data_IF_642508389915
#
_entry.id   IF_642508389915
#
_cell.length_a   1.000
_cell.length_b   1.000
_cell.length_c   1.000
_cell.angle_alpha   90.00
_cell.angle_beta   90.00
_cell.angle_gamma   90.00
#
_symmetry.space_group_name_H-M   'P 1'
#
loop_
_entity.id
_entity.type
_entity.pdbx_description
1 polymer ?
#
# COMPACT_ATOMS: atom_id res chain seq x y z
N UNK A 1 -12.61 4.99 -15.95
CA UNK A 1 -11.12 4.80 -16.14
C UNK A 1 -10.96 3.54 -15.30
N UNK A 2 -10.00 2.74 -15.99
CA UNK A 2 -9.74 1.34 -15.35
C UNK A 2 -8.43 2.03 -13.92
N UNK A 3 -8.50 1.90 -13.19
CA UNK A 3 -7.52 1.79 -11.88
C UNK A 3 -6.33 0.58 -12.24
N UNK A 4 -5.11 0.98 -12.63
CA UNK A 4 -4.51 -0.62 -12.85
C UNK A 4 -3.79 -1.12 -11.50
N UNK A 5 -4.31 -2.57 -11.14
CA UNK A 5 -3.59 -2.83 -10.02
C UNK A 5 -2.30 -2.23 -9.61
N UNK A 6 -1.41 -2.33 -10.84
CA UNK A 6 0.13 -2.26 -10.44
C UNK A 6 0.42 -0.54 -9.74
N UNK A 7 -0.55 -0.04 -9.99
CA UNK A 7 -0.24 1.63 -9.56
C UNK A 7 -0.38 1.93 -8.96
N UNK A 8 -1.50 0.85 -7.65
CA UNK A 8 -1.54 1.17 -5.80
C UNK A 8 -0.24 0.62 -5.27
N UNK A 9 0.29 -0.33 -5.74
CA UNK A 9 1.41 -1.02 -4.52
C UNK A 9 2.80 -0.40 -4.95
N UNK A 10 3.74 -0.19 -3.90
CA UNK A 10 4.87 0.64 -4.12
C UNK A 10 6.18 -0.47 -3.32
N UNK A 11 6.88 -0.78 -4.04
CA UNK A 11 7.62 -1.74 -3.16
C UNK A 11 9.03 -0.94 -3.09
N UNK A 12 9.44 -0.07 -2.37
CA UNK A 12 10.98 0.35 -2.78
C UNK A 12 12.14 -0.36 -2.56
N UNK A 13 11.93 -1.46 -2.22
CA UNK A 13 12.86 -2.74 -2.13
C UNK A 13 12.59 -3.94 -2.15
N UNK A 14 11.98 -4.64 -3.60
CA UNK A 14 11.62 -5.75 -3.88
C UNK A 14 12.23 -6.78 -2.86
N UNK A 15 11.93 -7.72 -2.08
CA UNK A 15 12.28 -8.84 -1.86
C UNK A 15 11.68 -10.31 -1.96
N UNK A 16 11.61 -10.58 -3.27
CA UNK A 16 10.73 -11.81 -3.75
C UNK A 16 11.22 -12.73 -3.00
N UNK A 17 12.05 -13.02 -2.18
CA UNK A 17 12.32 -14.33 -0.85
C UNK A 17 11.92 -13.89 0.15
N UNK A 18 11.35 -12.62 0.84
CA UNK A 18 10.77 -12.39 2.38
C UNK A 18 9.61 -13.51 2.48
N UNK A 19 10.23 -13.62 3.66
CA UNK A 19 9.11 -14.81 4.49
C UNK A 19 7.85 -13.59 5.02
N UNK A 20 7.90 -12.36 5.19
CA UNK A 20 6.27 -11.78 5.70
C UNK A 20 6.14 -10.70 4.57
N UNK A 21 5.08 -10.27 4.11
CA UNK A 21 4.72 -9.28 3.30
C UNK A 21 3.97 -8.41 4.26
N UNK A 22 4.63 -7.06 4.39
CA UNK A 22 4.02 -6.12 5.31
C UNK A 22 3.03 -4.97 4.49
N UNK A 23 1.96 -4.88 4.56
CA UNK A 23 1.28 -3.57 3.84
C UNK A 23 1.25 -2.36 4.37
N UNK A 24 1.07 -1.22 4.10
CA UNK A 24 1.55 -0.01 5.13
C UNK A 24 0.68 0.74 4.27
N UNK A 25 -0.23 1.26 4.85
CA UNK A 25 -1.63 2.21 5.09
C UNK A 25 -1.27 3.58 5.03
N UNK A 26 -0.78 4.92 4.39
CA UNK A 26 -0.43 6.11 4.68
C UNK A 26 -1.74 6.63 5.02
N UNK A 27 -1.33 7.41 6.31
CA UNK A 27 -2.61 8.45 6.52
C UNK A 27 -3.13 9.51 5.21
N UNK A 28 -4.14 9.95 6.15
CA UNK A 28 -4.64 11.02 4.98
C UNK A 28 -4.36 11.79 3.99
N UNK A 29 -3.24 12.76 4.45
CA UNK A 29 -2.06 13.48 3.57
C UNK A 29 -0.87 13.12 3.54
N UNK A 30 -0.84 11.31 3.26
CA UNK A 30 0.34 10.42 3.28
C UNK A 30 0.66 10.04 2.06
N UNK A 31 1.60 9.47 1.56
CA UNK A 31 1.38 8.96 0.25
C UNK A 31 2.66 7.72 0.86
N UNK A 32 2.79 6.51 -0.38
CA UNK A 32 3.10 5.61 -0.44
C UNK A 32 5.08 6.12 0.22
N UNK A 33 5.31 7.08 0.09
CA UNK A 33 7.11 6.89 0.43
C UNK A 33 7.48 7.14 1.95
N UNK A 34 6.43 7.54 2.50
CA UNK A 34 6.46 7.82 4.22
C UNK A 34 7.26 6.66 4.82
N UNK A 35 6.69 4.91 3.75
CA UNK A 35 7.27 3.61 3.93
C UNK A 35 8.63 3.28 3.31
N UNK A 36 9.52 4.23 2.69
CA UNK A 36 10.73 3.82 1.90
C UNK A 36 11.61 3.42 2.80
N UNK A 37 12.01 4.61 3.72
CA UNK A 37 12.64 4.21 4.91
C UNK A 37 12.79 2.74 5.33
N UNK A 38 11.52 2.37 5.96
CA UNK A 38 11.36 1.17 6.52
C UNK A 38 11.63 0.03 5.54
N UNK A 39 11.65 -0.25 4.42
CA UNK A 39 12.07 -1.26 2.84
C UNK A 39 13.16 -0.64 3.36
N UNK A 40 14.07 -0.09 4.06
CA UNK A 40 15.37 -0.13 4.17
C UNK A 40 15.81 -0.99 5.00
N UNK A 41 15.54 0.04 6.25
CA UNK A 41 15.53 -0.46 7.96
C UNK A 41 15.36 -1.87 8.46
N UNK A 42 14.27 -2.05 7.89
CA UNK A 42 13.31 -3.62 8.64
C UNK A 42 14.01 -5.10 8.33
N UNK A 43 14.42 -6.10 8.72
CA UNK A 43 14.91 -7.40 8.62
C UNK A 43 14.82 -7.41 7.31
N UNK A 44 15.76 -8.46 6.55
CA UNK A 44 15.82 -9.06 4.70
C UNK A 44 14.70 -10.04 5.06
N UNK A 45 13.93 -10.26 5.86
CA UNK A 45 12.96 -11.40 5.90
C UNK A 45 11.60 -10.63 5.57
N UNK A 46 11.45 -9.36 5.53
CA UNK A 46 10.06 -8.35 5.87
C UNK A 46 10.38 -7.38 4.51
N UNK A 47 8.91 -7.58 3.30
CA UNK A 47 8.97 -6.94 2.13
C UNK A 47 8.10 -5.72 2.35
N UNK A 48 8.50 -4.53 2.47
CA UNK A 48 7.36 -3.67 2.77
C UNK A 48 6.66 -3.25 1.23
N UNK A 49 5.46 -3.47 1.30
CA UNK A 49 5.15 -2.93 0.26
C UNK A 49 3.51 -1.79 0.97
N UNK A 50 4.14 -0.47 0.34
CA UNK A 50 3.16 0.89 0.78
C UNK A 50 2.08 1.31 -0.35
N UNK A 51 1.44 1.39 0.00
CA UNK A 51 -0.09 1.55 -0.97
C UNK A 51 0.15 3.09 -1.16
N UNK A 52 -0.20 3.34 -2.38
CA UNK A 52 -0.45 4.91 -3.17
C UNK A 52 -1.72 5.12 -3.77
N UNK A 53 -2.22 5.77 -2.51
CA UNK A 53 -3.63 6.47 -2.85
C UNK A 53 -3.50 7.16 -4.42
N UNK A 54 -5.02 7.44 -4.85
CA UNK A 54 -4.99 8.10 -6.35
C UNK A 54 -5.24 9.94 -5.21
N UNK A 55 -4.85 10.81 -6.51
CA UNK A 55 -4.08 12.31 -5.89
C UNK A 55 -3.14 12.56 -5.18
N UNK A 56 -2.26 11.59 -5.14
CA UNK A 56 -0.93 11.44 -4.33
C UNK A 56 0.42 11.15 -5.36
N UNK A 57 1.33 11.94 -5.13
CA UNK A 57 2.69 11.72 -5.81
C UNK A 57 2.62 11.39 -7.27
N UNK A 58 2.73 10.29 -8.31
CA UNK A 58 2.44 10.19 -9.44
C UNK A 58 1.44 9.48 -10.03
N UNK A 59 0.64 9.47 -9.16
CA UNK A 59 -1.34 9.74 -9.22
C UNK A 59 -1.83 10.67 -8.55
N UNK A 60 -1.08 11.70 -9.16
CA UNK A 60 -1.59 13.31 -8.70
C UNK A 60 -2.31 13.90 -9.36
N UNK A 61 -2.85 13.35 -10.80
CA UNK A 61 -3.96 13.18 -11.80
C UNK A 61 -4.93 12.75 -11.63
N UNK A 62 -4.45 11.98 -10.97
CA UNK A 62 -6.22 11.12 -10.61
C UNK A 62 -7.53 11.72 -9.44
N UNK A 63 -8.47 11.88 -9.70
CA UNK A 63 -9.12 12.05 -8.75
C UNK A 63 -9.21 11.20 -7.20
N UNK A 64 -9.28 11.80 -6.46
CA UNK A 64 -9.33 11.29 -4.88
C UNK A 64 -10.27 10.06 -4.80
N UNK A 65 -10.47 9.23 -4.10
CA UNK A 65 -11.55 8.08 -3.94
C UNK A 65 -12.78 8.85 -3.01
N UNK A 66 -13.73 8.77 -3.52
CA UNK A 66 -14.96 9.32 -2.37
C UNK A 66 -15.27 9.01 -1.30
N UNK A 67 -15.33 7.60 -1.47
CA UNK A 67 -15.80 7.16 -0.11
C UNK A 67 -15.05 5.96 0.24
N UNK A 68 -14.95 5.64 1.59
CA UNK A 68 -13.92 4.49 2.11
C UNK A 68 -14.45 2.95 1.73
N UNK A 69 -15.78 2.77 0.96
CA UNK A 69 -16.23 1.51 0.54
C UNK A 69 -15.04 0.93 -0.26
N UNK A 70 -15.10 2.16 -1.50
CA UNK A 70 -14.46 2.34 -2.74
C UNK A 70 -12.95 1.65 -2.98
N UNK A 71 -12.51 2.91 -1.39
CA UNK A 71 -11.20 2.89 -1.26
C UNK A 71 -10.73 1.74 -1.40
N UNK A 72 -11.87 0.75 0.15
CA UNK A 72 -11.24 -0.70 -0.02
C UNK A 72 -11.36 -1.42 -0.60
N UNK A 73 -12.14 -1.85 -1.70
CA UNK A 73 -12.86 -2.59 -2.53
C UNK A 73 -11.47 -2.27 -4.09
N UNK A 74 -11.03 -1.09 -4.56
CA UNK A 74 -10.04 -0.88 -4.79
C UNK A 74 -8.43 -1.60 -4.49
N UNK A 75 -8.61 -1.31 -2.89
CA UNK A 75 -6.91 -1.99 -2.29
C UNK A 75 -7.27 -3.62 -2.53
N UNK A 76 -8.45 -3.93 -2.01
CA UNK A 76 -8.09 -5.30 -1.74
C UNK A 76 -8.32 -5.84 -3.49
N UNK A 77 -8.62 -5.24 -4.62
CA UNK A 77 -8.45 -5.78 -5.78
C UNK A 77 -7.19 -5.80 -6.31
N UNK A 78 -6.20 -4.45 -5.80
CA UNK A 78 -5.16 -4.37 -6.32
C UNK A 78 -3.62 -5.79 -5.56
N UNK A 79 -4.67 -6.17 -3.77
CA UNK A 79 -3.96 -7.00 -3.12
C UNK A 79 -3.82 -8.29 -3.74
N UNK A 80 -4.98 -8.30 -4.49
CA UNK A 80 -5.44 -10.18 -4.81
C UNK A 80 -4.20 -10.30 -5.84
N UNK A 81 -3.84 -11.56 -5.57
CA UNK A 81 -2.89 -12.48 -6.33
C UNK A 81 -1.30 -12.27 -5.71
N UNK A 82 -1.48 -10.39 -4.89
CA UNK A 82 -0.44 -10.05 -4.19
C UNK A 82 0.26 -10.51 -2.44
N UNK A 83 -1.34 -11.47 -1.75
CA UNK A 83 -0.60 -11.49 -0.95
C UNK A 83 -0.22 -12.74 -0.73
N UNK A 84 0.84 -12.93 0.56
CA UNK A 84 1.48 -14.42 0.82
C UNK A 84 0.55 -14.79 1.62
N UNK A 85 1.55 -15.90 2.10
CA UNK A 85 0.42 -17.27 3.23
C UNK A 85 1.33 -16.48 4.72
N UNK A 86 1.94 -15.70 4.96
CA UNK A 86 2.36 -14.67 5.85
C UNK A 86 2.78 -13.27 5.48
N UNK A 87 1.58 -12.63 6.21
CA UNK A 87 1.72 -10.98 5.48
C UNK A 87 1.10 -10.41 6.93
N UNK A 88 1.30 -8.86 6.94
CA UNK A 88 0.54 -8.03 8.09
C UNK A 88 0.10 -6.93 7.70
N UNK A 89 -0.51 -5.81 7.90
CA UNK A 89 -0.89 -4.69 7.47
C UNK A 89 -0.69 -4.16 8.86
N UNK A 90 -0.04 -2.38 8.48
CA UNK A 90 0.09 -1.32 9.17
C UNK A 90 -0.74 -0.24 8.77
N UNK A 91 -1.57 0.15 9.46
CA UNK A 91 -2.23 1.39 8.98
C UNK A 91 -2.08 2.58 10.08
N UNK A 92 -1.74 3.90 9.65
CA UNK A 92 -1.72 4.92 10.33
C UNK A 92 -2.51 5.88 9.99
N UNK A 93 -3.56 6.24 11.13
CA UNK A 93 -4.83 7.59 11.24
C UNK A 93 -5.50 6.98 10.25
N UNK A 94 -6.42 7.63 9.23
CA UNK A 94 -7.11 7.22 7.92
C UNK A 94 -6.52 5.37 7.55
N UNK A 95 -5.49 5.78 7.10
CA UNK A 95 -4.92 4.15 7.09
C UNK A 95 -4.88 2.85 8.28
N UNK A 96 -4.94 3.39 9.55
CA UNK A 96 -6.00 2.28 10.27
C UNK A 96 -7.12 1.99 9.75
N UNK A 97 -7.77 2.85 9.78
CA UNK A 97 -9.11 2.73 9.35
C UNK A 97 -9.09 2.12 8.39
N UNK A 98 -8.72 2.42 7.63
CA UNK A 98 -8.73 1.23 5.64
C UNK A 98 -8.03 0.22 5.87
N UNK A 99 -7.08 -0.28 6.96
CA UNK A 99 -6.44 -1.95 7.10
C UNK A 99 -7.42 -2.39 7.82
N UNK A 100 -8.61 -2.16 8.98
CA UNK A 100 -9.47 -2.69 9.80
C UNK A 100 -10.41 -3.16 8.67
#
# INVERSE_FOLDING_TARGET
>A
MRVNADDWLRAYRPRPGARLRLFCFPHASGNATFYRDWAIRLPAEIEVVAIQYPGRLDRISEPCVPDMDTMVDSIVSALTGKVRESFAIFGHSMGASIAY
#
